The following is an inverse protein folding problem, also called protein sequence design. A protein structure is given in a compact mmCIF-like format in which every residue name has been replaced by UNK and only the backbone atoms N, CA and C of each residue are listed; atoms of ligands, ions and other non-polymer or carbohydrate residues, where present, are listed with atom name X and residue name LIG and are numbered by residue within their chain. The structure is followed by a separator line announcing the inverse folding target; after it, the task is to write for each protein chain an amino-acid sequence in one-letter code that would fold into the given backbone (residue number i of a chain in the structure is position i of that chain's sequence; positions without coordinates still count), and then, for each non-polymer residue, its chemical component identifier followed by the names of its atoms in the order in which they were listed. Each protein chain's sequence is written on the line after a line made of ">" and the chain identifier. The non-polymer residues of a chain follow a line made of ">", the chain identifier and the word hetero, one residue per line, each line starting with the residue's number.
data_IF_585410998027
#
_entry.id   IF_585410998027
#
_cell.length_a   1.000
_cell.length_b   1.000
_cell.length_c   1.000
_cell.angle_alpha   90.00
_cell.angle_beta   90.00
_cell.angle_gamma   90.00
#
_symmetry.space_group_name_H-M   'P 1'
#
loop_
_entity.id
_entity.type
_entity.pdbx_description
1 polymer ?
#
# COMPACT_ATOMS: atom_id res chain seq x y z
N UNK A 1 -13.51 4.37 7.19
CA UNK A 1 -12.35 4.34 7.74
C UNK A 1 -12.07 3.00 8.31
N UNK A 2 -13.06 3.00 9.24
CA UNK A 2 -13.50 1.36 9.92
C UNK A 2 -13.06 -0.25 9.41
N UNK A 3 -13.71 0.05 7.75
CA UNK A 3 -12.99 -1.48 6.94
C UNK A 3 -12.00 -1.67 6.59
N UNK A 4 -10.83 -0.44 6.36
CA UNK A 4 -9.56 -0.73 6.04
C UNK A 4 -8.75 -1.02 7.19
N UNK A 5 -9.16 -0.57 8.16
CA UNK A 5 -8.77 -1.40 9.84
C UNK A 5 -9.33 -2.54 10.34
N UNK A 6 -10.11 -2.99 9.96
CA UNK A 6 -10.90 -4.60 10.44
C UNK A 6 -10.62 -5.37 9.52
N UNK A 7 -10.28 -5.11 7.97
CA UNK A 7 -10.27 -5.81 7.02
C UNK A 7 -8.58 -6.58 6.94
N UNK A 8 -7.47 -5.18 6.79
CA UNK A 8 -6.34 -5.60 6.32
C UNK A 8 -6.43 -5.71 4.75
N UNK A 9 -7.33 -5.82 4.40
CA UNK A 9 -7.84 -5.53 2.47
C UNK A 9 -7.49 -4.23 1.98
N UNK A 10 -6.89 -4.25 1.23
CA UNK A 10 -6.81 -2.79 0.35
C UNK A 10 -7.94 -2.41 0.16
N UNK A 11 -8.61 -1.27 -0.33
CA UNK A 11 -9.50 -0.27 -1.03
C UNK A 11 -9.72 -0.14 -2.11
N UNK A 12 -9.77 -0.35 -3.35
CA UNK A 12 -9.20 0.13 -4.78
C UNK A 12 -10.58 1.32 -5.04
N UNK A 13 -10.34 2.42 -5.27
CA UNK A 13 -11.25 3.67 -5.74
C UNK A 13 -10.60 3.59 -6.79
N UNK A 14 -11.41 3.27 -8.15
CA UNK A 14 -11.53 3.93 -9.37
C UNK A 14 -11.55 4.87 -9.59
N UNK A 15 -11.17 5.95 -9.75
CA UNK A 15 -11.24 7.48 -10.51
C UNK A 15 -11.38 7.59 -11.76
N UNK A 16 -11.79 8.09 -12.82
CA UNK A 16 -11.97 8.41 -14.05
C UNK A 16 -10.64 8.24 -15.00
N UNK A 17 -9.76 9.36 -14.39
CA UNK A 17 -8.37 9.38 -15.21
C UNK A 17 -7.54 9.01 -13.89
N UNK A 18 -7.35 8.04 -12.94
CA UNK A 18 -6.56 7.51 -11.82
C UNK A 18 -7.29 6.15 -11.29
N UNK A 19 -6.52 5.35 -10.56
CA UNK A 19 -7.10 4.59 -9.47
C UNK A 19 -6.36 4.71 -8.26
N UNK A 20 -6.83 5.08 -7.22
CA UNK A 20 -5.82 5.46 -6.00
C UNK A 20 -6.33 4.00 -4.92
N UNK A 21 -5.33 3.83 -4.25
CA UNK A 21 -5.14 2.37 -3.02
C UNK A 21 -5.28 3.03 -1.88
N UNK A 22 -6.51 2.56 -0.98
CA UNK A 22 -6.56 3.02 0.61
C UNK A 22 -6.48 1.44 1.17
N UNK A 23 -4.73 1.79 1.52
CA UNK A 23 -4.08 0.73 2.85
C UNK A 23 -3.99 1.72 4.17
N UNK A 24 -4.03 0.53 5.55
CA UNK A 24 -3.52 1.38 6.61
C UNK A 24 -1.72 1.64 6.77
N UNK A 25 -1.59 2.84 7.21
CA UNK A 25 -0.40 3.19 7.36
C UNK A 25 0.68 2.08 7.88
N UNK A 26 0.47 1.29 8.50
CA UNK A 26 1.20 0.24 9.06
C UNK A 26 1.77 -0.85 8.10
N UNK A 27 0.40 -1.06 7.01
CA UNK A 27 0.66 -2.17 5.71
C UNK A 27 1.60 -1.33 4.35
N UNK A 28 1.01 0.07 4.34
CA UNK A 28 2.08 0.99 4.00
C UNK A 28 3.53 1.13 4.06
N UNK A 29 4.03 0.84 5.28
CA UNK A 29 5.50 1.17 5.97
C UNK A 29 5.80 -0.30 5.32
N UNK A 30 5.30 -1.03 6.06
CA UNK A 30 5.83 -2.76 5.77
C UNK A 30 6.25 -3.25 4.53
N UNK A 31 5.13 -2.92 3.43
CA UNK A 31 5.20 -2.59 1.60
C UNK A 31 6.75 -1.99 1.24
N UNK A 32 6.78 -0.88 2.05
CA UNK A 32 8.10 0.31 1.27
C UNK A 32 9.18 -0.17 2.08
N UNK A 33 9.36 -0.57 2.91
CA UNK A 33 10.56 -1.53 3.73
C UNK A 33 11.10 -2.19 2.77
N UNK A 34 10.25 -3.46 2.72
CA UNK A 34 10.51 -4.49 2.15
C UNK A 34 10.55 -4.39 0.52
N UNK A 35 10.51 -3.12 -0.45
CA UNK A 35 10.87 -2.70 -1.22
C UNK A 35 11.95 -1.72 -1.05
N UNK A 36 12.35 -1.50 -0.69
CA UNK A 36 13.63 -0.60 -0.56
C UNK A 36 14.61 -1.42 0.08
N UNK A 37 14.32 -2.54 0.94
CA UNK A 37 15.50 -3.27 0.86
C UNK A 37 15.77 -4.88 -0.50
N UNK A 38 14.42 -4.31 -1.45
CA UNK A 38 14.89 -4.86 -2.25
C UNK A 38 15.37 -3.96 -3.62
N UNK A 39 15.86 -3.13 -3.57
CA UNK A 39 16.78 -1.89 -4.36
C UNK A 39 17.77 -2.89 -5.14
N UNK A 40 18.36 -3.39 -5.95
CA UNK A 40 19.01 -4.43 -6.80
C UNK A 40 20.22 -3.31 -6.90
N UNK A 41 20.74 -2.28 -6.60
CA UNK A 41 22.11 -1.61 -6.60
C UNK A 41 22.89 -1.52 -5.99
N UNK A 42 22.77 -3.08 -4.90
CA UNK A 42 24.22 -3.37 -4.57
C UNK A 42 24.69 -4.50 -5.40
N UNK A 43 25.67 -4.13 -6.34
CA UNK A 43 26.65 -4.74 -7.04
C UNK A 43 27.41 -3.43 -7.93
#
# INVERSE_FOLDING_TARGET
>A
MEQVIAGRKPVFIKGESRTAVLVSMEEWKSVQDKLISRDPSDH
#
